data_IF_602594254402
#
_entry.id   IF_602594254402
#
_cell.length_a   1.000
_cell.length_b   1.000
_cell.length_c   1.000
_cell.angle_alpha   90.00
_cell.angle_beta   90.00
_cell.angle_gamma   90.00
#
_symmetry.space_group_name_H-M   'P 1'
#
loop_
_entity.id
_entity.type
_entity.pdbx_description
1 polymer ?
#
# COMPACT_ATOMS: atom_id res chain seq x y z
N UNK A 1 40.16 49.44 -7.17
CA UNK A 1 39.32 48.24 -7.74
C UNK A 1 37.97 48.46 -7.12
N UNK A 2 37.00 48.92 -8.36
CA UNK A 2 36.00 49.56 -7.97
C UNK A 2 34.98 48.68 -7.45
N UNK A 3 34.25 49.33 -6.36
CA UNK A 3 33.50 48.64 -5.13
C UNK A 3 32.09 47.74 -6.26
N UNK A 4 31.80 48.27 -7.55
CA UNK A 4 30.61 48.33 -8.04
C UNK A 4 30.91 46.78 -8.87
N UNK A 5 32.47 46.79 -9.33
CA UNK A 5 32.96 45.63 -9.82
C UNK A 5 33.07 44.26 -9.38
N UNK A 6 33.40 44.63 -7.88
CA UNK A 6 33.27 43.21 -7.13
C UNK A 6 32.16 42.91 -6.97
N UNK A 7 30.78 43.34 -6.59
CA UNK A 7 29.72 43.28 -6.50
C UNK A 7 29.41 42.01 -7.41
N UNK A 8 29.64 42.56 -8.50
CA UNK A 8 29.19 41.85 -10.41
C UNK A 8 30.02 40.92 -9.96
N UNK A 9 30.98 41.07 -9.89
CA UNK A 9 31.70 39.49 -9.78
C UNK A 9 31.45 38.13 -8.86
N UNK A 10 31.21 38.67 -7.22
CA UNK A 10 30.81 37.52 -6.52
C UNK A 10 29.12 37.29 -6.80
N UNK A 11 28.32 37.88 -7.61
CA UNK A 11 27.05 37.20 -8.01
C UNK A 11 26.91 36.43 -8.68
N UNK A 12 28.00 36.78 -10.03
CA UNK A 12 28.31 35.54 -10.85
C UNK A 12 28.67 34.35 -10.56
N UNK A 13 29.70 34.62 -9.33
CA UNK A 13 30.59 33.24 -8.85
C UNK A 13 29.68 32.05 -8.10
N UNK A 14 28.75 32.89 -7.19
CA UNK A 14 27.30 32.69 -6.25
C UNK A 14 26.32 32.07 -7.28
N UNK A 15 26.02 32.23 -8.69
CA UNK A 15 24.91 31.91 -9.32
C UNK A 15 25.86 30.39 -9.79
N UNK A 16 27.20 30.43 -10.35
CA UNK A 16 28.15 29.61 -10.60
C UNK A 16 27.78 28.18 -9.82
N UNK A 17 28.16 28.40 -8.04
CA UNK A 17 28.67 27.40 -7.25
C UNK A 17 26.46 26.48 -6.95
N UNK A 18 25.85 27.53 -7.24
CA UNK A 18 24.22 26.41 -7.15
C UNK A 18 24.21 25.74 -8.39
N UNK A 19 24.44 26.46 -9.33
CA UNK A 19 24.39 25.61 -9.99
C UNK A 19 24.89 24.10 -10.63
N UNK A 20 25.78 24.44 -9.97
CA UNK A 20 26.85 23.24 -9.88
C UNK A 20 26.53 22.36 -8.53
N UNK A 21 25.93 23.22 -7.53
CA UNK A 21 25.30 22.32 -6.62
C UNK A 21 24.09 21.38 -6.87
N UNK A 22 23.38 22.12 -7.38
CA UNK A 22 22.02 21.79 -7.93
C UNK A 22 22.50 20.63 -9.51
N UNK A 23 23.07 20.50 -10.38
CA UNK A 23 23.42 19.43 -10.73
C UNK A 23 24.23 17.98 -10.31
N UNK A 24 25.25 18.33 -9.12
CA UNK A 24 25.89 17.28 -8.13
C UNK A 24 24.68 16.99 -7.25
N UNK A 25 23.68 17.50 -6.89
CA UNK A 25 23.09 17.15 -5.76
C UNK A 25 21.79 16.00 -6.59
N UNK A 26 21.50 16.97 -8.02
CA UNK A 26 20.82 15.41 -8.67
C UNK A 26 21.78 14.31 -9.39
N UNK A 27 23.00 14.77 -9.41
CA UNK A 27 23.26 13.23 -9.63
C UNK A 27 23.74 12.04 -8.73
N UNK A 28 23.79 12.58 -6.87
CA UNK A 28 23.68 11.90 -6.09
C UNK A 28 22.50 11.16 -5.72
N UNK A 29 21.20 11.94 -6.85
CA UNK A 29 19.89 11.10 -6.50
C UNK A 29 19.67 10.35 -7.59
N UNK A 30 20.27 10.60 -8.97
CA UNK A 30 20.25 9.62 -10.03
C UNK A 30 21.11 8.64 -9.81
N UNK A 31 22.10 8.44 -9.12
CA UNK A 31 23.35 7.21 -8.90
C UNK A 31 22.76 6.43 -7.71
N UNK A 32 21.86 6.48 -6.77
CA UNK A 32 21.29 5.82 -5.64
C UNK A 32 20.87 4.10 -7.29
N UNK A 33 21.63 3.36 -6.94
CA UNK A 33 21.19 1.87 -7.58
C UNK A 33 19.90 1.94 -6.97
N UNK A 34 18.70 1.68 -6.87
CA UNK A 34 17.87 1.10 -6.49
C UNK A 34 18.09 -0.70 -6.99
N UNK A 35 18.73 -0.89 -5.72
CA UNK A 35 19.67 -2.05 -5.63
C UNK A 35 20.43 -2.27 -4.42
N UNK A 36 20.02 -3.47 -3.55
CA UNK A 36 20.61 -4.14 -2.43
C UNK A 36 21.26 -3.05 -1.27
N UNK A 37 20.63 -3.41 0.07
CA UNK A 37 20.94 -3.45 1.47
C UNK A 37 20.81 -4.64 2.24
N UNK A 38 21.33 -5.71 1.68
CA UNK A 38 21.62 -6.77 2.72
C UNK A 38 20.97 -6.46 4.10
N UNK A 39 19.76 -6.46 4.65
CA UNK A 39 19.76 -7.08 5.98
C UNK A 39 19.99 -8.43 6.58
N UNK A 40 21.09 -8.94 6.77
CA UNK A 40 21.73 -10.19 7.31
C UNK A 40 20.66 -11.10 8.00
N UNK A 41 19.74 -11.82 6.89
CA UNK A 41 18.68 -13.29 7.50
C UNK A 41 19.50 -13.94 8.05
N UNK A 42 19.51 -14.26 9.35
CA UNK A 42 20.33 -15.85 9.98
C UNK A 42 18.77 -17.00 9.14
N UNK A 43 20.28 -18.01 8.71
CA UNK A 43 19.15 -19.39 7.97
C UNK A 43 18.48 -19.72 9.38
N UNK A 44 17.43 -19.80 9.33
CA UNK A 44 16.45 -20.94 9.69
C UNK A 44 15.50 -21.78 8.45
N UNK A 45 16.21 -22.67 8.23
CA UNK A 45 15.44 -23.85 7.24
C UNK A 45 14.57 -24.59 7.92
N UNK A 46 13.71 -25.12 6.62
CA UNK A 46 12.68 -26.06 6.61
C UNK A 46 11.03 -25.75 7.28
N UNK A 47 10.35 -26.10 6.08
CA UNK A 47 9.07 -26.96 6.17
C UNK A 47 8.04 -26.53 7.12
N UNK A 48 6.78 -25.54 6.93
CA UNK A 48 5.91 -25.85 6.22
C UNK A 48 4.72 -25.23 5.56
N UNK A 49 4.54 -24.43 4.94
CA UNK A 49 3.17 -24.33 3.82
C UNK A 49 3.43 -23.80 2.84
N UNK A 50 3.56 -24.88 1.51
CA UNK A 50 3.04 -25.22 0.60
C UNK A 50 2.05 -25.22 0.35
N UNK A 51 1.01 -23.89 -0.05
CA UNK A 51 0.00 -23.99 -1.03
C UNK A 51 -0.01 -22.87 -2.19
N UNK A 52 0.62 -22.99 -2.74
CA UNK A 52 0.77 -22.24 -4.02
C UNK A 52 -0.32 -21.94 -5.12
N UNK A 53 -0.84 -20.86 -4.95
CA UNK A 53 -1.98 -20.73 -6.01
C UNK A 53 -1.19 -19.26 -6.60
N UNK A 54 -0.47 -19.16 -7.85
CA UNK A 54 -0.39 -17.93 -8.65
C UNK A 54 0.36 -17.09 -8.33
N UNK A 55 1.51 -17.23 -7.87
CA UNK A 55 2.30 -15.36 -8.30
C UNK A 55 1.95 -14.82 -9.17
N UNK A 56 0.78 -14.60 -9.63
CA UNK A 56 0.63 -13.49 -10.45
C UNK A 56 1.43 -12.22 -10.39
N UNK A 57 2.00 -11.67 -11.24
CA UNK A 57 3.21 -10.30 -11.44
C UNK A 57 2.58 -9.26 -11.59
N UNK A 58 1.77 -8.85 -10.52
CA UNK A 58 1.34 -7.25 -10.33
C UNK A 58 1.40 -6.71 -8.62
N UNK A 59 2.83 -6.42 -8.37
CA UNK A 59 2.50 -5.95 -6.81
C UNK A 59 1.79 -5.35 -6.34
N UNK A 60 0.65 -5.16 -7.24
CA UNK A 60 -0.58 -4.59 -6.26
C UNK A 60 -1.28 -5.68 -5.92
N UNK A 61 -1.20 -6.50 -6.35
CA UNK A 61 -2.24 -7.82 -5.92
C UNK A 61 -2.29 -8.38 -4.48
N UNK A 62 -0.93 -8.48 -3.92
CA UNK A 62 0.09 -8.95 -2.47
C UNK A 62 -0.70 -8.89 -1.15
N UNK A 63 -0.76 -9.10 -0.12
CA UNK A 63 -0.62 -8.82 1.13
C UNK A 63 0.59 -9.39 1.68
N UNK A 64 0.88 -8.64 1.62
CA UNK A 64 2.76 -8.18 2.29
C UNK A 64 2.83 -8.40 3.90
N UNK A 65 2.04 -8.22 4.81
CA UNK A 65 1.76 -8.12 5.99
C UNK A 65 2.36 -9.78 6.94
N UNK A 66 2.97 -9.80 8.08
CA UNK A 66 3.41 -10.76 8.58
C UNK A 66 2.54 -10.97 9.73
N UNK A 67 3.18 -12.08 11.17
CA UNK A 67 2.57 -11.84 12.31
C UNK A 67 3.71 -10.47 13.15
N UNK A 68 5.04 -10.06 12.49
CA UNK A 68 5.43 -8.90 12.83
C UNK A 68 5.25 -8.16 13.05
N UNK A 69 4.30 -7.96 11.56
CA UNK A 69 3.85 -6.26 10.92
C UNK A 69 3.61 -5.82 12.57
N UNK A 70 3.60 -4.49 12.05
CA UNK A 70 3.11 -3.17 13.01
C UNK A 70 1.82 -2.90 12.99
N UNK A 71 1.05 -2.52 14.12
CA UNK A 71 -0.71 -1.74 13.73
C UNK A 71 -0.74 -0.67 12.24
N UNK A 72 0.00 -0.37 12.29
CA UNK A 72 -0.21 0.76 11.50
C UNK A 72 0.28 0.16 9.74
N UNK A 73 0.80 -0.50 9.59
CA UNK A 73 1.45 -1.91 8.61
C UNK A 73 -0.08 -2.57 8.31
N UNK A 74 -0.76 -2.84 9.06
CA UNK A 74 -1.85 -3.89 8.85
C UNK A 74 -2.91 -2.76 9.02
N UNK A 75 -3.28 -1.76 9.23
CA UNK A 75 -4.65 -0.92 9.24
C UNK A 75 -4.20 -0.11 7.82
N UNK A 76 -2.88 -0.26 7.15
CA UNK A 76 -2.83 0.55 5.41
C UNK A 76 -3.14 -0.85 5.18
N UNK A 77 -2.42 -2.05 4.72
CA UNK A 77 -3.41 -3.03 4.02
C UNK A 77 -4.96 -3.24 4.52
N UNK A 78 -5.20 -3.09 5.32
CA UNK A 78 -6.74 -3.03 5.66
C UNK A 78 -7.30 -2.06 4.55
N UNK A 79 -7.11 -0.83 4.78
CA UNK A 79 -7.62 0.23 4.29
C UNK A 79 -7.27 0.29 2.64
N UNK A 80 -5.84 -0.34 2.47
CA UNK A 80 -6.44 -0.86 0.77
C UNK A 80 -6.53 -1.75 -0.13
N UNK A 81 -7.36 -2.79 1.39
CA UNK A 81 -8.44 -3.74 0.83
C UNK A 81 -9.47 -3.14 0.37
N UNK A 82 -10.17 -2.37 0.80
CA UNK A 82 -11.35 -1.64 1.18
C UNK A 82 -11.21 -0.52 -0.51
N UNK A 83 -10.35 -0.33 -1.21
CA UNK A 83 -10.53 0.21 -2.27
C UNK A 83 -11.05 -0.29 -3.70
N UNK A 84 -10.95 -2.00 -3.47
CA UNK A 84 -11.47 -2.83 -4.57
C UNK A 84 -13.38 -2.71 -4.50
N UNK A 85 -13.70 -2.08 -3.20
CA UNK A 85 -15.17 -1.82 -3.02
C UNK A 85 -15.97 -0.49 -3.03
N UNK A 86 -15.23 0.14 -3.40
CA UNK A 86 -14.98 1.68 -3.12
C UNK A 86 -14.42 2.99 -4.02
N UNK A 87 -15.01 3.57 -4.71
CA UNK A 87 -14.94 4.65 -5.23
C UNK A 87 -14.35 6.03 -4.80
N UNK A 88 -13.23 6.63 -5.30
CA UNK A 88 -12.48 7.73 -4.90
C UNK A 88 -11.02 7.33 -4.62
N UNK A 89 -10.53 5.92 -4.96
CA UNK A 89 -9.30 5.02 -4.99
C UNK A 89 -8.60 4.80 -5.94
N UNK A 90 -9.30 5.61 -7.26
CA UNK A 90 -8.75 5.45 -8.33
C UNK A 90 -6.97 5.63 -8.44
N UNK A 91 -5.95 4.97 -8.84
CA UNK A 91 -4.66 5.35 -8.77
C UNK A 91 -3.67 4.92 -7.57
N UNK A 92 -4.63 4.91 -6.30
CA UNK A 92 -4.12 4.34 -5.32
C UNK A 92 -3.84 2.84 -5.30
N UNK A 93 -2.49 2.32 -4.75
CA UNK A 93 -2.48 0.15 -4.45
C UNK A 93 -3.57 0.16 -3.30
N UNK A 94 -4.14 -1.16 -4.05
CA UNK A 94 -5.10 -2.13 -3.65
C UNK A 94 -4.22 -3.07 -3.25
N UNK A 95 -5.16 -3.78 -2.71
CA UNK A 95 -4.92 -5.06 -1.90
C UNK A 95 -6.35 -6.33 -2.30
N UNK A 96 -5.93 -7.14 -2.99
CA UNK A 96 -7.81 -7.96 -2.86
C UNK A 96 -8.38 -8.28 -1.43
N UNK A 97 -9.40 -7.69 -2.01
CA UNK A 97 -10.66 -7.85 -0.77
C UNK A 97 -11.46 -9.30 -0.82
N UNK A 98 -9.98 -10.20 -0.74
CA UNK A 98 -10.63 -11.59 -0.98
C UNK A 98 -10.91 -12.45 0.31
N UNK A 99 -11.52 -13.33 0.90
CA UNK A 99 -11.57 -13.65 2.00
C UNK A 99 -10.53 -14.54 2.66
N UNK A 100 -9.49 -14.66 1.57
CA UNK A 100 -8.50 -15.40 2.06
C UNK A 100 -7.31 -13.89 2.72
N UNK A 101 -7.43 -13.20 1.98
CA UNK A 101 -6.70 -11.90 2.85
C UNK A 101 -7.13 -11.98 4.10
N UNK A 102 -8.36 -11.26 4.08
CA UNK A 102 -9.16 -11.46 5.40
C UNK A 102 -9.13 -12.20 6.15
N UNK A 103 -8.99 -13.02 5.83
CA UNK A 103 -8.81 -14.40 7.03
C UNK A 103 -7.22 -14.09 7.45
N UNK A 104 -5.96 -13.44 6.49
CA UNK A 104 -4.42 -13.94 7.15
C UNK A 104 -4.16 -12.66 7.95
N UNK A 105 -5.62 -11.33 7.53
CA UNK A 105 -5.49 -10.23 7.98
C UNK A 105 -5.82 -10.54 10.30
N UNK A 106 -7.28 -11.68 9.94
CA UNK A 106 -7.94 -11.93 11.24
C UNK A 106 -6.49 -12.81 11.91
N UNK A 107 -5.73 -13.50 11.12
CA UNK A 107 -4.92 -14.28 11.98
C UNK A 107 -3.62 -13.55 12.69
N UNK A 108 -3.14 -12.54 11.70
CA UNK A 108 -2.39 -11.78 12.62
C UNK A 108 -2.55 -10.64 13.59
N UNK A 109 -4.04 -10.39 12.98
CA UNK A 109 -4.73 -9.50 14.31
C UNK A 109 -4.67 -10.49 15.89
N UNK A 110 -5.25 -11.75 15.34
CA UNK A 110 -5.11 -12.56 16.89
C UNK A 110 -4.02 -12.57 17.23
N UNK A 111 -2.88 -13.04 17.05
CA UNK A 111 -1.50 -13.21 17.57
C UNK A 111 -1.20 -11.94 17.67
N UNK A 112 -1.28 -10.80 17.93
CA UNK A 112 -0.82 -9.47 18.07
C UNK A 112 -1.42 -8.77 19.27
N UNK A 113 -1.14 -7.50 20.09
CA UNK A 113 -1.44 -6.79 21.29
C UNK A 113 -1.75 -5.93 20.79
N UNK A 114 -2.92 -5.51 19.72
CA UNK A 114 -3.00 -3.62 18.76
C UNK A 114 -3.89 -2.99 19.80
N UNK A 115 -3.77 -1.83 19.66
CA UNK A 115 -4.65 -0.99 20.42
C UNK A 115 -6.14 -1.00 19.87
N UNK A 116 -6.33 -0.87 18.36
CA UNK A 116 -7.83 -1.18 17.84
C UNK A 116 -8.50 -2.65 17.52
N UNK A 117 -7.53 -3.64 18.16
CA UNK A 117 -7.67 -5.13 17.83
C UNK A 117 -9.10 -5.34 17.52
N UNK A 118 -9.74 -5.48 18.45
CA UNK A 118 -11.42 -5.45 19.04
C UNK A 118 -12.09 -4.92 17.76
N UNK A 119 -12.10 -3.77 17.17
CA UNK A 119 -12.32 -3.42 15.68
C UNK A 119 -12.15 -3.94 14.50
N UNK A 120 -10.72 -4.13 14.32
CA UNK A 120 -10.28 -4.66 13.40
C UNK A 120 -10.90 -5.96 13.19
N UNK A 121 -11.04 -6.42 14.47
CA UNK A 121 -11.55 -7.99 14.18
C UNK A 121 -12.57 -8.25 14.05
N UNK A 122 -13.52 -7.18 14.16
CA UNK A 122 -14.99 -7.25 14.20
C UNK A 122 -15.13 -6.86 12.38
N UNK A 123 -14.31 -6.04 11.89
CA UNK A 123 -14.14 -5.53 10.18
C UNK A 123 -13.73 -7.27 9.76
N UNK A 124 -12.97 -7.52 9.84
CA UNK A 124 -12.11 -8.61 9.60
C UNK A 124 -13.04 -9.81 9.31
N UNK A 125 -13.66 -10.29 10.35
CA UNK A 125 -15.29 -11.27 10.46
C UNK A 125 -16.01 -10.91 9.53
N UNK A 126 -16.61 -9.71 9.59
CA UNK A 126 -17.30 -9.16 8.19
C UNK A 126 -16.65 -9.51 6.94
N UNK A 127 -15.54 -9.28 6.51
CA UNK A 127 -15.12 -9.51 5.47
C UNK A 127 -14.89 -11.17 4.94
N UNK A 128 -14.21 -11.78 5.98
CA UNK A 128 -14.54 -12.91 5.95
C UNK A 128 -15.40 -13.90 5.49
N UNK A 129 -16.47 -13.35 6.04
CA UNK A 129 -18.27 -13.58 5.62
C UNK A 129 -18.23 -13.26 4.04
N UNK A 130 -17.64 -12.43 3.58
CA UNK A 130 -18.35 -11.33 2.14
C UNK A 130 -19.02 -10.70 2.59
N UNK A 131 -19.11 -9.79 3.98
CA UNK A 131 -20.66 -8.97 4.63
C UNK A 131 -19.75 -7.29 3.82
N UNK A 132 -20.17 -6.82 3.13
CA UNK A 132 -19.55 -5.36 2.75
C UNK A 132 -19.88 -4.39 2.86
N UNK A 133 -21.23 -4.77 3.57
CA UNK A 133 -22.13 -3.64 4.25
C UNK A 133 -22.30 -2.23 4.70
N UNK A 134 -20.97 -2.43 5.25
CA UNK A 134 -20.56 -1.01 6.18
C UNK A 134 -18.73 -1.00 5.39
N UNK A 135 -18.98 -1.15 4.54
CA UNK A 135 -17.27 -0.56 3.99
C UNK A 135 -17.04 0.22 3.32
N UNK A 136 -18.62 1.48 3.38
CA UNK A 136 -17.46 2.65 3.40
C UNK A 136 -17.43 3.32 4.52
N UNK A 137 -18.13 3.18 5.37
CA UNK A 137 -17.54 3.59 6.84
C UNK A 137 -16.84 2.88 7.39
N UNK A 138 -15.96 1.83 6.67
CA UNK A 138 -14.65 0.95 7.54
C UNK A 138 -13.37 1.76 6.44
N UNK A 139 -13.99 1.80 5.01
CA UNK A 139 -12.83 2.95 4.56
C UNK A 139 -12.77 4.23 5.22
N UNK A 140 -13.47 5.21 6.13
CA UNK A 140 -13.50 6.20 6.57
C UNK A 140 -12.75 6.03 8.14
N UNK A 141 -13.53 4.88 8.32
CA UNK A 141 -12.56 4.63 9.91
C UNK A 141 -11.03 4.60 9.46
N UNK A 142 -10.57 3.99 8.44
CA UNK A 142 -9.00 3.66 8.21
C UNK A 142 -8.31 4.71 7.86
N UNK A 143 -8.88 5.89 7.19
CA UNK A 143 -8.63 7.10 7.04
C UNK A 143 -8.76 8.14 8.48
N UNK A 144 -9.64 8.17 9.31
CA UNK A 144 -9.47 8.53 10.46
C UNK A 144 -8.61 7.97 11.33
N UNK A 145 -8.36 6.95 11.41
CA UNK A 145 -6.98 6.21 12.33
C UNK A 145 -5.72 6.27 11.66
N UNK A 146 -5.09 6.82 10.10
CA UNK A 146 -4.51 7.44 9.94
C UNK A 146 -4.45 8.79 9.61
N UNK A 147 -4.88 9.25 10.45
CA UNK A 147 -4.98 11.00 10.55
C UNK A 147 -5.16 11.59 9.50
N UNK A 148 -6.09 10.71 8.32
CA UNK A 148 -6.70 11.53 6.94
C UNK A 148 -7.74 12.09 7.15
N UNK A 149 -7.90 13.33 6.23
CA UNK A 149 -9.99 13.86 6.14
C UNK A 149 -10.28 12.67 5.55
N UNK A 150 -11.93 12.73 5.78
CA UNK A 150 -12.85 11.87 4.91
C UNK A 150 -13.12 12.60 3.82
N UNK A 151 -12.94 12.29 2.63
CA UNK A 151 -13.49 12.50 1.41
C UNK A 151 -14.64 11.86 0.56
N UNK A 152 -15.05 12.17 -0.37
CA UNK A 152 -16.32 11.82 -1.01
C UNK A 152 -16.28 10.98 -1.80
N UNK A 153 -15.99 9.63 -1.01
CA UNK A 153 -16.12 8.01 -1.55
C UNK A 153 -17.60 7.39 -1.24
N UNK A 154 -17.94 6.74 -2.04
CA UNK A 154 -19.40 5.97 -2.71
C UNK A 154 -19.32 4.50 -2.52
N UNK A 155 -20.10 3.83 -2.44
CA UNK A 155 -19.80 2.13 -2.80
C UNK A 155 -19.73 1.61 -4.54
N UNK A 156 -18.94 1.00 -4.59
CA UNK A 156 -18.57 0.57 -6.30
C UNK A 156 -19.47 -0.14 -6.48
N UNK A 157 -20.35 -0.43 -7.95
CA UNK A 157 -21.33 -1.56 -8.08
C UNK A 157 -20.83 -2.31 -8.87
N UNK A 158 -21.32 -3.13 -8.71
CA UNK A 158 -20.21 -4.74 -9.24
C UNK A 158 -19.81 -4.81 -10.79
N UNK A 159 -20.28 -4.09 -11.50
CA UNK A 159 -19.66 -3.36 -13.08
C UNK A 159 -18.27 -3.01 -12.71
N UNK A 160 -18.07 -1.90 -11.96
CA UNK A 160 -17.29 -0.85 -11.82
C UNK A 160 -16.08 -1.17 -11.19
N UNK A 161 -16.40 -2.44 -10.14
CA UNK A 161 -15.82 -3.31 -9.39
C UNK A 161 -14.96 -4.34 -9.97
N UNK A 162 -15.62 -4.88 -11.13
CA UNK A 162 -15.24 -6.01 -12.33
C UNK A 162 -14.19 -5.25 -13.02
N UNK A 163 -14.13 -3.82 -13.56
CA UNK A 163 -13.37 -3.21 -14.23
C UNK A 163 -12.08 -2.85 -13.35
N UNK A 164 -12.59 -2.73 -11.98
CA UNK A 164 -11.74 -2.13 -11.38
C UNK A 164 -10.36 -2.91 -10.97
N UNK A 165 -11.02 -4.76 -10.80
CA UNK A 165 -10.01 -5.22 -10.41
C UNK A 165 -9.12 -5.74 -11.45
N UNK A 166 -9.75 -5.90 -12.83
CA UNK A 166 -9.02 -6.08 -14.06
C UNK A 166 -8.01 -5.13 -14.66
N UNK A 167 -7.91 -3.79 -14.32
CA UNK A 167 -7.03 -2.92 -14.25
C UNK A 167 -6.22 -2.97 -13.57
N UNK A 168 -6.05 -3.00 -11.73
CA UNK A 168 -5.69 -3.24 -11.03
C UNK A 168 -4.21 -4.60 -10.00
N UNK A 169 -5.13 -5.48 -10.69
CA UNK A 169 -5.03 -6.96 -10.66
C UNK A 169 -4.69 -7.81 -11.47
N UNK A 170 -4.83 -7.33 -12.65
CA UNK A 170 -5.03 -7.94 -13.92
C UNK A 170 -5.73 -9.32 -13.95
N UNK A 171 -5.87 -9.76 -15.11
CA UNK A 171 -6.83 -11.17 -16.05
C UNK A 171 -6.82 -12.43 -14.94
N UNK A 172 -5.74 -12.62 -14.79
CA UNK A 172 -5.35 -14.08 -14.17
C UNK A 172 -6.23 -14.02 -12.26
N UNK A 173 -5.76 -12.73 -11.62
CA UNK A 173 -6.21 -12.44 -10.01
C UNK A 173 -8.05 -12.21 -10.16
N UNK A 174 -8.15 -11.31 -11.24
CA UNK A 174 -9.64 -11.30 -11.38
C UNK A 174 -10.93 -12.34 -11.42
N UNK A 175 -9.81 -13.45 -12.65
CA UNK A 175 -10.80 -14.42 -12.38
C UNK A 175 -10.94 -15.40 -11.60
N UNK A 176 -9.75 -15.29 -10.73
CA UNK A 176 -9.73 -16.01 -9.57
C UNK A 176 -10.54 -15.62 -8.45
N UNK A 177 -10.97 -14.27 -8.38
CA UNK A 177 -11.36 -13.52 -7.45
C UNK A 177 -13.00 -13.77 -7.72
N UNK A 178 -13.35 -13.91 -9.06
CA UNK A 178 -15.08 -14.38 -9.69
C UNK A 178 -15.29 -15.62 -9.39
N UNK A 179 -14.28 -16.55 -9.54
CA UNK A 179 -14.25 -18.18 -9.37
C UNK A 179 -14.36 -18.50 -7.57
N UNK A 180 -13.69 -17.71 -6.83
CA UNK A 180 -14.11 -17.75 -5.46
C UNK A 180 -15.12 -17.21 -4.75
N UNK A 181 -15.65 -16.28 -5.53
CA UNK A 181 -17.25 -15.57 -5.52
C UNK A 181 -16.76 -14.23 -4.14
N UNK A 182 -15.49 -13.56 -4.54
CA UNK A 182 -15.09 -12.40 -3.48
C UNK A 182 -15.31 -11.05 -4.58
N UNK A 183 -16.07 -11.45 -6.06
CA UNK A 183 -16.15 -10.22 -7.00
C UNK A 183 -17.81 -10.62 -7.20
#
# INVERSE_FOLDING_TARGET
MDKKLTYWLASIIGVVVLATGMTYGMLQFAEVPMGSEDHVFAEVDKEDILSNEAEVKGSNAQLHITITSTEEEVISAMHSMTHQKVKACEGKGAIPMSKKNAEKVRSILNGNHFKNKEELLAITERWANRDFSEILEEHNYFIKLQGGEIGEATVMDTVDEQVFCFNTFGDDVTAALVKSGDL
#
